data_IF_468060250669
#
_entry.id   IF_468060250669
#
_cell.length_a   1.000
_cell.length_b   1.000
_cell.length_c   1.000
_cell.angle_alpha   90.00
_cell.angle_beta   90.00
_cell.angle_gamma   90.00
#
_symmetry.space_group_name_H-M   'P 1'
#
loop_
_entity.id
_entity.type
_entity.pdbx_description
1 polymer ?
#
# COMPACT_ATOMS: atom_id res chain seq x y z
N UNK A 1 7.64 11.56 2.92
CA UNK A 1 7.46 12.44 4.39
C UNK A 1 8.47 11.73 5.26
N UNK A 2 8.95 12.51 5.93
CA UNK A 2 9.66 12.51 7.23
C UNK A 2 9.08 13.38 8.63
N UNK A 3 9.51 13.01 9.94
CA UNK A 3 8.58 13.86 10.91
C UNK A 3 6.97 13.91 10.68
N UNK A 4 6.55 12.90 10.44
CA UNK A 4 5.03 12.56 10.04
C UNK A 4 4.57 12.51 11.20
N UNK A 5 5.31 12.69 12.45
CA UNK A 5 4.23 12.42 13.80
C UNK A 5 3.78 10.49 13.84
N UNK A 6 3.85 9.31 13.41
CA UNK A 6 3.85 8.10 13.33
C UNK A 6 5.16 7.81 13.60
N UNK A 7 4.82 7.26 15.20
CA UNK A 7 6.12 6.74 15.70
C UNK A 7 7.01 5.41 15.22
N UNK A 8 8.48 5.89 14.99
CA UNK A 8 8.76 4.74 14.15
C UNK A 8 8.81 3.23 14.79
N UNK A 9 8.92 3.05 16.60
CA UNK A 9 8.44 1.79 17.09
C UNK A 9 7.52 1.57 16.26
N UNK A 10 6.32 2.38 16.01
CA UNK A 10 5.07 1.52 15.05
C UNK A 10 5.36 0.78 13.70
N UNK A 11 6.03 1.74 13.02
CA UNK A 11 6.78 1.38 11.94
C UNK A 11 7.31 -0.12 11.83
N UNK A 12 8.57 -0.57 12.51
CA UNK A 12 8.97 -1.26 12.99
C UNK A 12 8.24 -2.24 13.48
N UNK A 13 7.29 -2.46 14.29
CA UNK A 13 6.58 -3.10 14.52
C UNK A 13 5.29 -3.75 13.33
N UNK A 14 4.90 -2.61 12.89
CA UNK A 14 4.15 -3.37 11.68
C UNK A 14 4.63 -4.01 10.27
N UNK A 15 6.15 -3.67 10.14
CA UNK A 15 6.81 -4.86 8.66
C UNK A 15 7.48 -5.81 10.03
N UNK A 16 7.45 -5.77 10.90
CA UNK A 16 7.60 -7.35 11.82
C UNK A 16 6.26 -8.74 11.38
N UNK A 17 5.27 -7.23 11.83
CA UNK A 17 4.03 -8.31 11.92
C UNK A 17 3.22 -8.64 10.71
N UNK A 18 3.70 -7.89 9.67
CA UNK A 18 3.51 -8.39 8.07
C UNK A 18 4.26 -9.70 7.45
N UNK A 19 5.68 -9.07 8.33
CA UNK A 19 6.78 -10.29 7.64
C UNK A 19 6.47 -11.33 8.27
N UNK A 20 6.47 -11.67 9.43
CA UNK A 20 5.79 -12.79 9.90
C UNK A 20 4.44 -13.54 10.07
N UNK A 21 3.84 -13.00 9.30
CA UNK A 21 2.39 -13.66 8.73
C UNK A 21 2.95 -14.12 7.29
N UNK A 22 3.77 -13.39 6.46
CA UNK A 22 3.99 -14.09 5.57
C UNK A 22 4.47 -15.44 5.05
N UNK A 23 5.82 -15.32 6.15
CA UNK A 23 6.65 -16.26 6.94
C UNK A 23 5.98 -17.52 7.85
N UNK A 24 4.60 -17.91 7.94
CA UNK A 24 3.34 -18.55 7.83
C UNK A 24 3.23 -19.64 6.94
N UNK A 25 3.43 -21.04 7.11
CA UNK A 25 2.80 -22.29 6.41
C UNK A 25 1.99 -21.54 5.43
N UNK A 26 1.77 -22.09 4.33
CA UNK A 26 0.80 -21.47 2.98
C UNK A 26 -0.38 -22.41 3.47
N UNK A 27 -1.07 -23.27 4.35
CA UNK A 27 -1.91 -23.64 4.49
C UNK A 27 -2.67 -22.58 5.58
N UNK A 28 -1.69 -21.96 6.62
CA UNK A 28 -2.09 -20.79 7.74
C UNK A 28 -2.55 -19.86 6.73
N UNK A 29 -1.45 -19.37 5.76
CA UNK A 29 -1.96 -17.77 4.98
C UNK A 29 -3.48 -18.75 4.54
N UNK A 30 -3.74 -19.69 3.58
CA UNK A 30 -4.93 -19.81 2.67
C UNK A 30 -5.81 -19.77 3.80
N UNK A 31 -5.91 -20.05 4.47
CA UNK A 31 -7.11 -19.79 5.29
C UNK A 31 -7.91 -18.58 5.44
N UNK A 32 -7.28 -17.54 4.94
CA UNK A 32 -7.25 -16.34 4.21
C UNK A 32 -7.76 -16.14 2.94
N UNK A 33 -7.74 -17.12 2.08
CA UNK A 33 -8.07 -16.77 0.60
C UNK A 33 -8.36 -15.45 0.11
N UNK A 34 -8.43 -14.97 -0.88
CA UNK A 34 -8.87 -13.83 -1.64
C UNK A 34 -10.54 -14.22 -2.00
N UNK A 35 -11.33 -13.41 -1.83
CA UNK A 35 -12.95 -13.62 -1.60
C UNK A 35 -12.60 -11.83 -2.40
N UNK A 36 -13.32 -12.06 -3.65
CA UNK A 36 -13.84 -10.88 -4.48
C UNK A 36 -11.91 -10.15 -4.53
N UNK A 37 -12.12 -9.15 -3.31
CA UNK A 37 -11.17 -8.26 -3.52
C UNK A 37 -10.31 -7.82 -1.97
N UNK A 38 -10.55 -8.78 -1.29
CA UNK A 38 -10.04 -8.76 0.12
C UNK A 38 -9.19 -10.36 0.29
N UNK A 39 -8.19 -10.39 1.43
CA UNK A 39 -8.45 -11.46 1.46
C UNK A 39 -6.53 -12.39 0.97
N UNK A 40 -5.89 -12.84 1.20
CA UNK A 40 -4.71 -13.81 0.62
C UNK A 40 -4.29 -14.17 -0.71
N UNK A 41 -3.83 -13.88 -1.45
CA UNK A 41 -3.83 -14.17 -2.95
C UNK A 41 -3.46 -13.09 -4.38
N UNK A 42 -3.15 -13.39 -5.09
CA UNK A 42 -3.44 -12.99 -6.19
C UNK A 42 -4.99 -12.98 -7.17
N UNK A 43 -5.20 -11.99 -7.78
CA UNK A 43 -6.90 -12.26 -8.61
C UNK A 43 -6.56 -13.59 -9.34
N UNK A 44 -7.52 -14.15 -9.50
CA UNK A 44 -7.71 -15.62 -10.56
C UNK A 44 -6.92 -15.33 -11.81
N UNK A 45 -6.06 -16.33 -11.95
CA UNK A 45 -5.85 -16.42 -13.72
C UNK A 45 -7.45 -16.90 -14.54
N UNK A 46 -7.33 -15.84 -15.73
CA UNK A 46 -8.23 -15.74 -16.54
C UNK A 46 -8.07 -15.82 -17.74
N UNK A 47 -6.57 -15.90 -17.94
CA UNK A 47 -6.09 -16.89 -19.24
C UNK A 47 -4.81 -16.92 -19.18
N UNK A 48 -4.44 -18.23 -20.13
CA UNK A 48 -3.80 -19.01 -20.26
C UNK A 48 -1.90 -17.49 -20.60
N UNK A 49 -2.53 -16.65 -21.52
CA UNK A 49 -1.42 -15.43 -21.86
C UNK A 49 -1.53 -14.60 -20.78
N UNK A 50 -1.73 -14.31 -19.33
CA UNK A 50 -1.67 -13.57 -18.13
C UNK A 50 -0.39 -13.83 -17.93
N UNK A 51 0.07 -12.63 -17.35
CA UNK A 51 1.46 -12.07 -17.05
C UNK A 51 1.02 -11.85 -15.72
N UNK A 52 1.38 -12.75 -14.54
CA UNK A 52 1.50 -12.78 -13.21
C UNK A 52 2.76 -11.95 -12.59
N UNK A 53 2.42 -11.35 -11.96
CA UNK A 53 3.19 -10.77 -10.60
C UNK A 53 3.94 -11.31 -9.74
N UNK A 54 5.21 -11.15 -9.62
CA UNK A 54 6.08 -11.86 -8.83
C UNK A 54 5.88 -11.16 -7.37
N UNK A 55 4.86 -11.57 -6.74
CA UNK A 55 4.30 -11.34 -5.19
C UNK A 55 3.49 -11.85 -4.62
N UNK A 56 3.26 -12.13 -3.50
CA UNK A 56 2.50 -12.55 -2.25
C UNK A 56 1.31 -11.39 -2.03
N UNK A 57 -0.02 -11.37 -2.14
CA UNK A 57 -0.46 -9.73 -1.64
C UNK A 57 -2.09 -10.44 -0.49
N UNK A 58 -1.82 -9.63 0.55
CA UNK A 58 -2.97 -9.73 1.64
C UNK A 58 -4.07 -8.34 1.46
N UNK A 59 -5.01 -8.05 1.28
CA UNK A 59 -5.96 -7.25 0.81
C UNK A 59 -6.67 -7.00 2.49
N UNK A 60 -6.72 -5.88 2.71
CA UNK A 60 -7.78 -5.96 3.87
C UNK A 60 -8.44 -4.02 3.81
N UNK A 61 -9.73 -4.49 3.88
CA UNK A 61 -10.79 -3.40 4.21
C UNK A 61 -10.10 -2.98 5.52
N UNK A 62 -9.98 -1.67 6.24
CA UNK A 62 -9.43 -1.48 7.08
C UNK A 62 -10.60 0.24 7.86
N UNK A 63 -11.18 0.92 7.18
CA UNK A 63 -12.17 2.38 7.12
C UNK A 63 -13.02 2.19 6.05
N UNK A 64 -14.12 1.88 6.74
CA UNK A 64 -14.79 2.61 8.08
C UNK A 64 -14.60 1.37 8.90
N UNK A 65 -14.83 1.12 10.04
CA UNK A 65 -14.40 -0.17 10.65
C UNK A 65 -15.34 -1.28 10.76
N UNK A 66 -16.64 -0.63 10.15
CA UNK A 66 -17.91 -1.56 9.85
C UNK A 66 -17.89 -2.34 8.66
N UNK A 67 -17.03 -2.01 8.09
CA UNK A 67 -17.18 -3.01 6.21
C UNK A 67 -15.88 -3.63 6.67
N UNK A 68 -14.96 -3.95 7.62
CA UNK A 68 -14.51 -4.73 7.97
C UNK A 68 -14.85 -6.38 8.13
N UNK A 69 -14.28 -7.41 6.69
CA UNK A 69 -14.88 -8.12 6.90
C UNK A 69 -13.45 -9.19 7.85
N UNK A 70 -13.97 -9.34 9.40
CA UNK A 70 -13.42 -9.92 10.08
C UNK A 70 -12.71 -11.28 10.30
N UNK A 71 -13.49 -12.44 9.27
CA UNK A 71 -13.20 -13.55 9.02
C UNK A 71 -12.17 -13.44 7.67
N UNK A 72 -11.97 -12.63 7.37
CA UNK A 72 -10.63 -12.46 6.29
C UNK A 72 -9.32 -11.69 7.31
N UNK A 73 -9.85 -11.67 8.41
CA UNK A 73 -8.51 -10.89 9.12
C UNK A 73 -7.54 -11.70 10.43
N UNK A 74 -6.01 -11.82 9.23
CA UNK A 74 -5.53 -12.74 10.49
C UNK A 74 -5.52 -12.76 11.89
N UNK A 75 -5.39 -13.80 12.49
CA UNK A 75 -4.92 -13.77 14.27
C UNK A 75 -3.68 -14.42 14.33
N UNK A 76 -3.08 -14.13 13.53
CA UNK A 76 -1.49 -14.75 13.49
C UNK A 76 -0.58 -13.73 12.91
N UNK A 77 0.33 -13.19 13.56
CA UNK A 77 0.92 -13.01 15.12
C UNK A 77 -0.37 -12.71 15.74
N UNK A 78 0.30 -13.26 16.89
CA UNK A 78 -0.90 -12.48 18.14
C UNK A 78 -1.23 -11.17 17.90
N UNK A 79 -0.06 -10.32 17.83
CA UNK A 79 -0.23 -9.00 18.32
C UNK A 79 -0.74 -8.13 17.02
N UNK A 80 -0.74 -9.28 15.96
CA UNK A 80 -1.14 -8.61 14.66
C UNK A 80 -2.16 -7.23 14.47
N UNK A 81 -3.58 -7.85 15.19
CA UNK A 81 -4.44 -7.09 15.14
C UNK A 81 -4.42 -5.75 15.68
N UNK A 82 -3.72 -5.73 16.93
CA UNK A 82 -3.32 -4.31 17.95
C UNK A 82 -2.55 -3.60 16.76
N UNK A 83 -1.67 -4.01 16.26
CA UNK A 83 -0.66 -3.63 15.79
C UNK A 83 -0.92 -2.81 14.72
N UNK A 84 -2.13 -3.33 13.88
CA UNK A 84 -2.67 -2.88 12.59
C UNK A 84 -3.81 -1.90 12.80
N UNK A 85 -4.43 -1.95 14.41
CA UNK A 85 -5.53 -0.70 14.40
C UNK A 85 -4.38 0.09 14.59
N UNK A 86 -3.47 0.44 15.36
CA UNK A 86 -2.67 1.67 16.04
C UNK A 86 -2.46 2.09 14.72
N UNK A 87 -1.50 1.53 13.60
CA UNK A 87 -1.27 1.96 12.63
C UNK A 87 -2.09 2.24 11.69
N UNK A 88 -3.54 1.69 11.25
CA UNK A 88 -4.35 2.23 11.02
C UNK A 88 -4.99 3.66 11.04
N UNK A 89 -4.85 3.99 12.48
CA UNK A 89 -5.29 4.87 13.28
C UNK A 89 -4.49 6.05 12.71
N UNK A 90 -3.10 5.74 13.02
CA UNK A 90 -2.00 7.14 12.74
C UNK A 90 -2.10 7.39 11.27
N UNK A 91 -2.17 6.45 10.50
CA UNK A 91 -1.97 6.90 9.00
C UNK A 91 -3.40 7.87 8.91
N UNK A 92 -4.41 7.20 9.20
CA UNK A 92 -5.63 7.82 9.00
C UNK A 92 -5.53 9.63 9.39
N UNK A 93 -5.05 9.62 10.54
CA UNK A 93 -4.65 11.34 10.84
C UNK A 93 -4.05 11.90 10.29
N UNK A 94 -2.67 10.98 9.28
CA UNK A 94 -1.79 11.71 8.52
C UNK A 94 -2.56 12.09 7.30
N UNK A 95 -3.30 11.09 6.40
CA UNK A 95 -3.91 11.30 5.30
C UNK A 95 -4.80 12.27 5.70
N UNK A 96 -5.51 12.47 6.76
CA UNK A 96 -6.00 13.64 6.61
C UNK A 96 -5.41 14.70 6.70
N UNK A 97 -4.70 15.35 7.15
CA UNK A 97 -3.44 16.65 7.36
C UNK A 97 -2.60 16.44 5.89
N UNK A 98 -2.16 15.58 5.32
CA UNK A 98 -2.56 15.64 3.67
C UNK A 98 -3.59 16.03 2.69
N UNK A 99 -4.28 15.89 3.14
CA UNK A 99 -5.70 16.34 2.84
C UNK A 99 -6.00 17.36 2.51
N UNK A 100 -5.99 18.01 3.94
CA UNK A 100 -6.39 19.70 4.37
C UNK A 100 -5.10 20.38 3.36
N UNK A 101 -3.70 20.03 3.72
CA UNK A 101 -2.76 20.62 2.90
C UNK A 101 -2.70 21.29 1.59
N UNK A 102 -3.25 19.85 0.93
CA UNK A 102 -3.00 19.78 -0.13
C UNK A 102 -4.64 20.79 -0.81
N UNK A 103 -5.53 20.57 0.26
CA UNK A 103 -6.53 21.56 -0.44
C UNK A 103 -6.15 23.29 -0.19
N UNK A 104 -5.24 23.45 0.79
CA UNK A 104 -4.66 24.85 0.97
C UNK A 104 -3.70 25.40 -0.11
N UNK A 105 -2.81 24.50 -0.50
CA UNK A 105 -1.73 24.73 -1.96
C UNK A 105 -2.67 24.50 -3.21
N UNK A 106 -3.86 24.09 -3.14
CA UNK A 106 -4.54 24.19 -4.23
C UNK A 106 -5.53 25.62 -4.36
N UNK A 107 -5.19 26.82 -3.23
CA UNK A 107 -6.05 27.48 -2.70
C UNK A 107 -7.20 27.48 -2.57
N UNK A 108 -7.49 26.29 -2.18
CA UNK A 108 -9.35 25.51 -1.29
C UNK A 108 -9.49 26.26 -0.25
N UNK A 109 -10.42 25.76 0.44
CA UNK A 109 -10.51 25.34 1.96
C UNK A 109 -9.90 24.27 2.48
N UNK A 110 -9.20 24.26 4.14
CA UNK A 110 -8.51 23.38 4.15
C UNK A 110 -9.36 21.91 4.42
N UNK A 111 -10.67 21.75 4.43
CA UNK A 111 -11.08 20.83 4.41
C UNK A 111 -11.95 20.36 3.07
N UNK A 112 -11.85 20.87 1.77
CA UNK A 112 -12.22 20.85 0.70
C UNK A 112 -12.45 19.35 0.19
N UNK A 113 -11.06 18.61 -0.26
CA UNK A 113 -10.63 17.21 -0.71
C UNK A 113 -11.73 16.25 0.18
N UNK A 114 -11.35 16.81 1.67
CA UNK A 114 -12.26 15.89 2.45
C UNK A 114 -13.31 15.74 2.56
N UNK A 115 -14.14 16.73 2.00
CA UNK A 115 -15.44 16.83 2.02
C UNK A 115 -15.93 16.17 0.42
N UNK A 116 -15.22 16.34 -0.45
CA UNK A 116 -15.30 15.46 -1.84
C UNK A 116 -15.32 13.99 -1.55
N UNK A 117 -14.40 13.74 -0.88
CA UNK A 117 -14.36 12.20 -0.50
C UNK A 117 -15.70 11.58 0.39
N UNK A 118 -16.00 12.71 0.98
CA UNK A 118 -17.42 12.23 2.19
C UNK A 118 -16.83 11.26 3.09
N UNK A 119 -16.85 9.91 3.40
CA UNK A 119 -16.75 8.85 3.80
C UNK A 119 -15.61 8.42 3.92
N UNK A 120 -14.44 8.72 4.04
CA UNK A 120 -13.27 7.66 3.89
C UNK A 120 -13.29 6.25 3.72
N UNK A 121 -13.17 5.42 2.61
CA UNK A 121 -12.63 4.04 2.47
C UNK A 121 -11.12 4.11 2.70
N UNK A 122 -10.82 2.99 3.06
CA UNK A 122 -9.40 2.71 3.25
C UNK A 122 -9.15 1.07 2.82
N UNK A 123 -8.67 0.86 2.31
CA UNK A 123 -8.04 -0.32 2.21
C UNK A 123 -6.05 -0.34 2.70
N UNK A 124 -5.74 -1.94 2.87
CA UNK A 124 -4.54 -1.86 3.02
C UNK A 124 -4.23 -3.20 2.67
N UNK A 125 -3.19 -2.92 1.70
CA UNK A 125 -2.26 -3.85 1.03
C UNK A 125 -0.96 -4.34 1.41
N UNK A 126 -0.64 -5.78 2.07
CA UNK A 126 0.45 -6.26 2.30
C UNK A 126 1.03 -6.83 1.19
N UNK A 127 2.40 -6.31 0.58
CA UNK A 127 3.02 -6.88 -0.28
C UNK A 127 4.04 -7.86 0.09
N UNK A 128 4.36 -8.85 -0.55
CA UNK A 128 5.62 -9.95 0.15
C UNK A 128 6.16 -10.02 -1.18
N UNK A 129 7.24 -9.60 -2.00
CA UNK A 129 7.86 -10.17 -3.03
C UNK A 129 9.30 -10.90 -2.75
N UNK A 130 8.87 -12.21 -2.91
CA UNK A 130 10.18 -13.20 -2.49
C UNK A 130 11.47 -13.02 -3.77
N UNK A 131 13.07 -13.73 -3.81
CA UNK A 131 14.14 -13.21 -4.65
C UNK A 131 13.53 -13.93 -5.72
N UNK A 132 13.63 -13.17 -6.87
CA UNK A 132 13.33 -13.93 -7.81
C UNK A 132 14.89 -14.34 -8.70
N UNK A 133 14.99 -15.59 -8.88
CA UNK A 133 16.22 -16.13 -9.86
C UNK A 133 16.05 -15.36 -11.30
N UNK A 134 15.27 -14.54 -11.52
CA UNK A 134 14.67 -14.09 -13.08
C UNK A 134 14.45 -12.60 -13.34
N UNK A 135 14.72 -11.96 -12.27
CA UNK A 135 14.33 -10.54 -12.32
C UNK A 135 14.17 -9.71 -13.69
N UNK A 136 14.92 -9.49 -14.00
CA UNK A 136 14.42 -9.35 -15.73
C UNK A 136 13.61 -9.81 -16.51
N UNK A 137 12.92 -11.11 -16.32
CA UNK A 137 11.46 -11.44 -17.09
C UNK A 137 10.55 -11.05 -16.14
N UNK A 138 10.34 -10.72 -14.44
CA UNK A 138 9.05 -10.30 -14.00
C UNK A 138 9.19 -9.04 -13.49
N UNK A 139 8.22 -8.50 -12.93
CA UNK A 139 7.58 -7.44 -12.09
C UNK A 139 7.29 -7.96 -10.65
N UNK A 140 7.93 -7.50 -9.55
CA UNK A 140 7.09 -7.33 -8.72
C UNK A 140 5.61 -6.96 -8.08
N UNK A 141 5.13 -5.62 -8.73
CA UNK A 141 3.80 -5.42 -9.53
C UNK A 141 4.42 -5.07 -10.88
N UNK A 142 3.13 -4.86 -11.70
CA UNK A 142 3.56 -4.20 -12.83
C UNK A 142 3.00 -2.84 -13.07
N UNK A 143 3.40 -2.30 -14.32
CA UNK A 143 2.92 -0.84 -14.13
C UNK A 143 1.31 -0.30 -14.30
N UNK A 144 1.33 0.39 -13.15
CA UNK A 144 0.08 1.35 -13.01
C UNK A 144 0.16 2.56 -12.35
N UNK A 145 -0.79 3.14 -12.61
CA UNK A 145 -1.31 4.40 -11.22
C UNK A 145 -2.92 3.72 -10.36
N UNK A 146 -2.59 4.35 -9.12
CA UNK A 146 -3.10 4.27 -8.26
C UNK A 146 -4.78 4.67 -8.58
N UNK A 147 -5.72 3.64 -8.97
CA UNK A 147 -7.02 4.30 -9.13
C UNK A 147 -7.81 4.97 -8.41
N UNK A 148 -7.08 5.58 -6.96
CA UNK A 148 -7.72 5.73 -5.24
C UNK A 148 -7.41 7.34 -5.27
N UNK A 149 -7.28 7.76 -4.07
CA UNK A 149 -7.37 9.26 -3.76
C UNK A 149 -6.19 9.00 -3.64
N UNK A 150 -5.61 9.14 -2.22
CA UNK A 150 -4.00 8.89 -1.72
C UNK A 150 -3.72 7.83 -1.38
N UNK A 151 -2.50 7.32 -1.43
CA UNK A 151 -1.96 6.51 -0.78
C UNK A 151 -0.24 6.43 0.20
N UNK A 152 -0.24 6.02 1.03
CA UNK A 152 0.61 6.42 2.23
C UNK A 152 1.56 4.79 2.06
N UNK A 153 2.56 4.86 1.83
CA UNK A 153 3.43 3.59 1.55
C UNK A 153 4.24 3.20 2.96
N UNK A 154 4.75 2.55 3.39
CA UNK A 154 5.80 1.71 4.46
C UNK A 154 6.10 0.81 3.83
N UNK A 155 7.46 1.38 3.22
CA UNK A 155 8.69 0.03 2.27
C UNK A 155 9.82 -0.21 3.31
N UNK A 156 10.19 -1.95 2.83
CA UNK A 156 11.56 -1.99 3.11
C UNK A 156 12.49 -0.73 3.69
N UNK A 157 13.21 -1.20 4.92
CA UNK A 157 14.27 0.19 4.48
C UNK A 157 15.78 -0.08 3.92
N UNK A 158 16.25 -1.30 3.03
CA UNK A 158 17.12 -1.77 2.65
C UNK A 158 17.03 -2.44 1.22
N UNK A 159 15.48 -2.60 0.90
CA UNK A 159 15.70 -3.31 -0.24
C UNK A 159 14.93 -2.12 -1.16
N UNK A 160 15.72 -1.96 -1.99
CA UNK A 160 15.11 -0.80 -3.46
C UNK A 160 14.11 -2.05 -3.96
N UNK A 161 13.22 -1.54 -4.27
CA UNK A 161 11.89 -1.86 -5.58
C UNK A 161 10.86 -1.09 -5.62
N UNK A 162 10.49 -0.34 -5.56
CA UNK A 162 9.99 0.73 -6.10
C UNK A 162 10.29 1.56 -7.10
N UNK A 163 9.51 1.48 -8.24
CA UNK A 163 10.17 2.18 -9.51
C UNK A 163 8.92 3.27 -9.69
N UNK A 164 9.03 4.98 -9.85
CA UNK A 164 8.21 5.75 -10.45
C UNK A 164 8.67 6.09 -12.31
N UNK A 165 7.92 6.40 -12.70
CA UNK A 165 7.72 6.54 -14.06
C UNK A 165 7.61 8.57 -14.45
N UNK A 166 8.95 8.61 -14.69
CA UNK A 166 8.69 10.34 -15.30
C UNK A 166 9.70 10.25 -16.61
N UNK A 167 8.41 10.91 -17.45
CA UNK A 167 9.29 11.68 -18.84
C UNK A 167 9.53 10.27 -19.42
N UNK A 168 9.27 8.88 -19.31
CA UNK A 168 9.43 7.87 -20.39
C UNK A 168 10.17 6.74 -19.46
N UNK A 169 10.91 7.84 -18.37
CA UNK A 169 11.87 6.86 -17.60
C UNK A 169 11.53 6.15 -15.93
N UNK A 170 12.62 5.02 -15.97
CA UNK A 170 12.01 4.56 -14.44
C UNK A 170 13.03 4.70 -13.68
N UNK A 171 12.81 5.35 -12.34
CA UNK A 171 13.28 6.31 -11.30
C UNK A 171 12.89 4.99 -10.03
N UNK A 172 14.25 4.64 -9.54
CA UNK A 172 13.71 4.10 -8.32
C UNK A 172 13.86 4.77 -7.31
N UNK A 173 12.71 4.34 -6.31
CA UNK A 173 12.34 5.36 -5.02
C UNK A 173 13.83 4.83 -3.92
N UNK A 174 14.38 5.39 -3.44
CA UNK A 174 15.31 4.85 -2.60
C UNK A 174 14.52 4.52 -1.20
N UNK A 175 14.56 3.55 -0.48
CA UNK A 175 14.32 3.52 1.06
C UNK A 175 14.98 4.99 1.95
N UNK A 176 14.33 5.72 2.58
CA UNK A 176 14.64 6.24 3.64
C UNK A 176 14.59 5.84 5.39
N UNK A 177 15.03 5.28 6.04
CA UNK A 177 14.56 4.76 7.71
C UNK A 177 14.08 5.76 8.30
N UNK A 178 12.51 6.06 8.88
CA UNK A 178 11.55 6.07 9.13
C UNK A 178 10.79 7.08 8.18
N UNK A 179 10.85 6.81 6.84
CA UNK A 179 10.03 7.62 5.70
C UNK A 179 9.03 6.95 5.08
N UNK A 180 7.76 7.51 4.78
CA UNK A 180 6.94 7.29 4.59
C UNK A 180 6.27 7.58 3.06
N UNK A 181 6.47 6.93 2.09
CA UNK A 181 6.48 7.47 0.08
C UNK A 181 4.90 7.91 0.40
N UNK A 182 4.30 8.88 -0.34
CA UNK A 182 2.77 9.51 -0.75
C UNK A 182 3.16 9.42 -1.79
N UNK A 183 1.95 9.24 -2.44
CA UNK A 183 1.30 9.49 -3.87
C UNK A 183 0.22 9.64 -3.98
N UNK A 184 -0.24 10.43 -4.96
CA UNK A 184 -1.45 10.69 -5.51
C UNK A 184 -2.16 10.02 -6.70
N UNK A 185 -3.38 9.75 -5.83
CA UNK A 185 -4.02 8.74 -7.44
C UNK A 185 -4.49 9.73 -8.31
N UNK A 186 -5.72 8.51 -9.07
CA UNK A 186 -6.49 9.14 -10.11
C UNK A 186 -7.49 10.25 -9.59
N UNK A 187 -8.30 9.61 -8.46
CA UNK A 187 -9.34 10.05 -8.21
C UNK A 187 -9.01 11.69 -7.55
N UNK A 188 -7.73 11.73 -6.83
CA UNK A 188 -7.66 13.02 -6.53
C UNK A 188 -6.63 13.83 -7.47
N UNK A 189 -6.39 13.08 -8.72
CA UNK A 189 -5.96 13.98 -9.69
C UNK A 189 -7.36 14.69 -10.51
N UNK A 190 -8.21 13.75 -10.58
CA UNK A 190 -9.38 13.99 -11.07
C UNK A 190 -9.93 15.83 -10.21
N UNK A 191 -10.21 15.23 -8.59
CA UNK A 191 -10.73 16.44 -7.90
C UNK A 191 -9.96 17.59 -7.98
N UNK A 192 -8.58 17.49 -8.35
CA UNK A 192 -7.72 18.86 -8.23
C UNK A 192 -7.32 19.45 -9.80
N UNK A 193 -8.58 18.83 -10.60
CA UNK A 193 -8.51 19.11 -12.01
C UNK A 193 -7.26 18.89 -12.82
N UNK A 194 -6.64 18.11 -12.58
CA UNK A 194 -5.29 17.95 -12.87
C UNK A 194 -4.12 18.70 -12.55
N UNK A 195 -4.18 19.25 -11.15
CA UNK A 195 -3.15 20.32 -10.97
C UNK A 195 -2.12 18.69 -10.06
N UNK A 196 -2.85 17.87 -9.31
CA UNK A 196 -1.54 16.91 -8.48
C UNK A 196 -1.59 15.67 -9.82
N UNK A 197 -0.45 14.80 -9.63
CA UNK A 197 -0.35 14.32 -10.86
C UNK A 197 -0.34 12.47 -10.71
N UNK A 198 -1.09 11.93 -10.56
CA UNK A 198 -1.08 10.40 -10.32
C UNK A 198 -0.19 9.87 -11.48
N UNK A 199 0.86 9.23 -10.77
CA UNK A 199 2.21 9.16 -11.23
C UNK A 199 2.03 8.04 -11.54
N UNK A 200 2.58 6.72 -12.83
CA UNK A 200 2.56 5.27 -12.99
C UNK A 200 3.93 4.83 -12.52
N UNK A 201 3.62 3.52 -11.43
CA UNK A 201 5.13 3.18 -10.78
C UNK A 201 5.02 1.43 -11.06
N UNK A 202 5.77 1.44 -10.47
CA UNK A 202 5.83 0.02 -10.85
C UNK A 202 7.19 -0.83 -9.47
N UNK A 203 6.87 -2.46 -9.22
CA UNK A 203 7.53 -3.20 -7.80
C UNK A 203 9.02 -3.90 -8.83
N UNK A 204 9.76 -3.88 -9.07
CA UNK A 204 11.28 -4.52 -9.69
C UNK A 204 11.17 -5.55 -8.71
N UNK A 205 12.15 -6.97 -9.14
CA UNK A 205 12.15 -8.01 -7.82
C UNK A 205 13.89 -8.26 -7.70
N UNK A 206 14.20 -8.52 -7.45
CA UNK A 206 15.86 -9.09 -7.02
C UNK A 206 15.99 -10.57 -6.84
N UNK A 207 17.50 -11.08 -7.21
CA UNK A 207 17.75 -12.17 -7.05
C UNK A 207 17.98 -12.65 -5.72
N UNK A 208 18.60 -11.64 -4.42
CA UNK A 208 19.28 -11.43 -3.55
C UNK A 208 18.58 -11.55 -2.19
N UNK A 209 17.05 -10.74 -1.64
CA UNK A 209 16.48 -10.60 -0.84
C UNK A 209 14.99 -10.72 -1.25
N UNK A 210 14.27 -10.67 -0.31
CA UNK A 210 12.55 -10.58 0.08
C UNK A 210 12.87 -9.00 -0.07
N UNK A 211 11.48 -8.70 -0.32
CA UNK A 211 10.76 -6.99 -0.08
C UNK A 211 9.34 -7.53 0.63
N UNK A 212 8.87 -6.54 1.69
CA UNK A 212 7.90 -6.25 1.80
C UNK A 212 7.52 -5.04 1.76
N UNK A 213 6.13 -4.63 1.19
CA UNK A 213 5.35 -3.17 1.09
C UNK A 213 4.37 -3.12 2.17
N UNK A 214 3.42 -2.08 2.65
CA UNK A 214 2.27 -2.11 3.45
C UNK A 214 2.13 -0.50 2.79
N UNK A 215 1.20 -0.64 1.89
CA UNK A 215 0.51 0.26 0.69
C UNK A 215 -1.41 0.51 1.82
N UNK A 216 -1.49 1.83 1.85
CA UNK A 216 -2.60 2.58 2.44
C UNK A 216 -3.49 3.09 1.28
N UNK A 217 -4.31 2.59 1.41
CA UNK A 217 -5.20 3.86 -0.27
C UNK A 217 -6.20 4.20 0.88
N UNK A 218 -6.54 5.80 0.59
CA UNK A 218 -7.44 6.02 1.17
C UNK A 218 -8.02 7.12 0.13
N UNK A 219 -9.80 6.49 -0.23
CA UNK A 219 -10.17 6.75 -1.40
C UNK A 219 -11.84 7.24 -0.80
N UNK A 220 -11.89 8.27 -1.48
CA UNK A 220 -13.45 8.51 -1.57
C UNK A 220 -15.04 7.66 -1.26
#
# INVERSE_FOLDING_TARGET
>A
AVNHGIPGSLMVRMKKTVREFFELPLEEKLKYEVKQVEGYGQVSVFSDNQKLDWSDIMHLTTLPPESRKMNLWPTRPVDLRATVDEYVSETQKLSITILGLLSEIAGLKSDSFLNMYGKISQLMSWNYYPPCPRPDLVLGITPHSDGGGLTVLLQDDETVGLQICKEGEWIPVQPIPGALVINIGDMLEVMSNGRYKSVEHRAVTNIERDRISIAMFYDP
#
